data_IF_369615366074
#
_entry.id   IF_369615366074
#
_cell.length_a   1.000
_cell.length_b   1.000
_cell.length_c   1.000
_cell.angle_alpha   90.00
_cell.angle_beta   90.00
_cell.angle_gamma   90.00
#
_symmetry.space_group_name_H-M   'P 1'
#
loop_
_entity.id
_entity.type
_entity.pdbx_description
1 polymer ?
#
# COMPACT_ATOMS: atom_id res chain seq x y z
N UNK A 1 6.97 21.28 55.19
CA UNK A 1 7.21 19.43 54.55
C UNK A 1 7.04 19.27 53.28
N UNK A 2 6.31 20.62 52.40
CA UNK A 2 5.86 20.12 51.21
C UNK A 2 6.72 20.16 50.09
N UNK A 3 7.63 20.89 49.89
CA UNK A 3 8.93 20.63 48.92
C UNK A 3 9.57 19.41 48.34
N UNK A 4 10.11 18.52 49.38
CA UNK A 4 10.38 17.15 49.06
C UNK A 4 9.58 16.28 47.98
N UNK A 5 8.12 16.89 48.36
CA UNK A 5 7.70 15.39 47.61
C UNK A 5 7.75 15.95 46.40
N UNK A 6 7.34 17.25 45.85
CA UNK A 6 7.32 17.90 44.49
C UNK A 6 8.91 17.84 44.03
N UNK A 7 9.36 17.85 44.56
CA UNK A 7 11.02 17.84 43.89
C UNK A 7 10.91 16.19 43.90
N UNK A 8 10.37 15.01 44.40
CA UNK A 8 10.69 13.65 44.18
C UNK A 8 9.92 13.61 42.61
N UNK A 9 8.70 13.84 42.70
CA UNK A 9 7.97 13.74 41.16
C UNK A 9 8.72 14.56 40.02
N UNK A 10 8.96 15.42 40.65
CA UNK A 10 9.99 16.26 39.71
C UNK A 10 11.21 15.51 38.84
N UNK A 11 11.88 14.70 39.82
CA UNK A 11 12.92 14.10 39.56
C UNK A 11 12.67 13.06 38.57
N UNK A 12 11.44 12.38 39.31
CA UNK A 12 10.73 11.25 38.32
C UNK A 12 10.54 11.28 36.80
N UNK A 13 9.77 12.60 36.68
CA UNK A 13 9.09 13.06 35.59
C UNK A 13 9.83 13.36 34.84
N UNK A 14 11.49 13.89 35.45
CA UNK A 14 12.30 13.96 34.49
C UNK A 14 13.08 12.70 33.68
N UNK A 15 13.18 11.64 34.89
CA UNK A 15 13.78 10.36 34.15
C UNK A 15 12.75 9.77 33.55
N UNK A 16 11.59 10.21 33.53
CA UNK A 16 10.25 9.13 32.11
C UNK A 16 10.60 9.89 31.20
N UNK A 17 11.15 10.78 31.22
CA UNK A 17 11.20 11.59 29.98
C UNK A 17 12.14 11.65 29.15
N UNK A 18 13.72 11.29 29.67
CA UNK A 18 14.92 11.08 29.58
C UNK A 18 15.03 9.27 28.75
N UNK A 19 13.96 8.51 29.65
CA UNK A 19 14.07 7.25 29.17
C UNK A 19 13.18 7.18 27.94
N UNK A 20 11.73 8.07 27.54
CA UNK A 20 11.19 8.03 26.34
C UNK A 20 11.75 8.43 25.37
N UNK A 21 13.07 9.54 25.95
CA UNK A 21 13.64 10.11 24.75
C UNK A 21 14.82 9.22 23.96
N UNK A 22 15.46 8.24 25.06
CA UNK A 22 16.28 7.80 24.45
C UNK A 22 15.63 6.22 23.51
N UNK A 23 14.13 5.75 24.50
CA UNK A 23 13.86 4.97 23.61
C UNK A 23 13.36 5.39 21.87
N UNK A 24 12.81 6.40 21.99
CA UNK A 24 12.42 7.13 20.32
C UNK A 24 13.67 7.39 19.61
N UNK A 25 15.17 7.75 20.40
CA UNK A 25 16.39 7.59 19.54
C UNK A 25 16.11 6.51 19.35
N UNK A 26 16.75 5.22 20.06
CA UNK A 26 16.92 4.07 19.76
C UNK A 26 15.94 3.66 18.66
N UNK A 27 15.00 3.56 18.50
CA UNK A 27 13.94 3.32 17.41
C UNK A 27 14.27 4.24 16.32
N UNK A 28 14.82 5.59 16.35
CA UNK A 28 14.61 6.24 14.91
C UNK A 28 16.24 5.18 14.28
N UNK A 29 17.29 5.05 15.61
CA UNK A 29 18.21 4.27 14.64
C UNK A 29 18.04 2.99 14.16
N UNK A 30 17.01 2.24 14.92
CA UNK A 30 16.92 1.11 14.63
C UNK A 30 15.96 1.22 12.93
N UNK A 31 15.06 2.43 12.80
CA UNK A 31 14.57 2.61 11.79
C UNK A 31 15.01 3.05 10.42
N UNK A 32 16.00 4.03 10.51
CA UNK A 32 17.07 4.73 10.02
C UNK A 32 17.80 3.20 9.46
N UNK A 33 18.34 2.38 10.16
CA UNK A 33 19.17 1.12 9.79
C UNK A 33 18.47 0.31 8.79
N UNK A 34 17.07 0.30 8.88
CA UNK A 34 16.30 -0.96 8.19
C UNK A 34 15.73 0.03 6.98
N UNK A 35 15.67 1.39 6.59
CA UNK A 35 14.83 2.12 5.77
C UNK A 35 15.68 2.89 4.71
N UNK A 36 16.75 2.81 5.50
CA UNK A 36 18.06 3.19 4.36
C UNK A 36 18.24 2.15 3.42
N UNK A 37 17.88 1.20 3.26
CA UNK A 37 18.03 0.28 2.33
C UNK A 37 16.34 0.39 1.45
N UNK A 38 16.76 1.24 0.55
CA UNK A 38 15.76 1.24 -0.87
C UNK A 38 15.20 0.11 -1.45
N UNK A 39 15.37 -1.25 -1.06
CA UNK A 39 14.79 -2.05 -1.37
C UNK A 39 13.71 -2.93 -0.67
N UNK A 40 13.50 -1.79 0.52
CA UNK A 40 12.34 -2.41 1.65
C UNK A 40 11.63 -1.64 2.34
N UNK A 41 10.45 -1.99 2.19
CA UNK A 41 8.90 -0.87 2.43
C UNK A 41 8.84 -1.67 3.50
N UNK A 42 8.02 -0.62 4.96
CA UNK A 42 7.45 -0.78 5.69
C UNK A 42 6.47 -1.48 5.24
N UNK A 43 5.75 -2.20 6.07
CA UNK A 43 4.12 -3.00 5.95
C UNK A 43 3.93 -3.13 7.27
N UNK A 44 2.33 -2.54 6.87
CA UNK A 44 1.48 -3.60 8.27
C UNK A 44 0.79 -4.72 7.75
N UNK A 45 1.69 -6.03 8.65
CA UNK A 45 0.21 -7.22 8.48
C UNK A 45 -1.09 -7.15 9.07
N UNK A 46 -1.58 -7.61 8.12
CA UNK A 46 -2.94 -7.56 8.57
C UNK A 46 -3.63 -9.17 8.23
N UNK A 47 -4.83 -9.68 8.49
CA UNK A 47 -5.05 -10.85 8.42
C UNK A 47 -6.95 -11.13 8.45
N UNK A 48 -7.04 -11.73 7.25
CA UNK A 48 -8.45 -11.95 6.53
C UNK A 48 -9.02 -13.33 6.28
N UNK A 49 -9.65 -14.16 6.85
CA UNK A 49 -10.21 -15.56 6.28
C UNK A 49 -8.99 -16.55 6.72
N UNK A 50 -7.73 -16.41 7.41
CA UNK A 50 -7.27 -16.70 7.88
C UNK A 50 -5.91 -16.92 7.30
N UNK A 51 -5.76 -15.54 6.29
CA UNK A 51 -4.62 -15.36 4.99
C UNK A 51 -4.28 -13.91 5.81
N UNK A 52 -2.45 -14.22 5.41
CA UNK A 52 -1.96 -13.12 5.96
C UNK A 52 -1.94 -12.00 4.56
N UNK A 53 -1.53 -10.96 4.71
CA UNK A 53 -1.44 -9.76 3.85
C UNK A 53 -0.77 -8.68 4.73
N UNK A 54 -0.02 -7.79 3.70
CA UNK A 54 0.91 -7.09 4.32
C UNK A 54 0.55 -5.41 3.33
N UNK A 55 0.30 -4.63 4.12
CA UNK A 55 -0.28 -3.15 3.36
C UNK A 55 0.89 -2.10 3.80
N UNK A 56 1.55 -1.36 2.89
CA UNK A 56 2.49 -0.39 2.82
C UNK A 56 2.43 0.55 1.99
N UNK A 57 3.52 2.18 1.93
CA UNK A 57 3.01 3.17 1.07
C UNK A 57 4.41 3.60 0.56
N UNK A 58 4.73 3.85 -0.60
CA UNK A 58 5.87 3.80 -1.24
C UNK A 58 5.27 5.47 -1.71
N UNK A 59 6.19 5.99 -2.26
CA UNK A 59 6.24 7.00 -3.40
C UNK A 59 6.06 6.80 -4.82
N UNK A 60 5.37 7.38 -5.48
CA UNK A 60 5.38 7.41 -7.19
C UNK A 60 6.55 6.99 -7.87
N UNK A 61 7.45 7.65 -7.24
CA UNK A 61 8.91 7.47 -7.87
C UNK A 61 9.71 6.46 -7.61
N UNK A 62 9.26 5.81 -6.40
CA UNK A 62 9.73 4.53 -6.05
C UNK A 62 9.15 3.32 -6.98
N UNK A 63 7.92 3.59 -6.97
CA UNK A 63 7.17 2.58 -7.80
C UNK A 63 7.31 2.33 -8.80
N UNK A 64 7.51 3.59 -10.01
CA UNK A 64 8.22 3.77 -11.27
C UNK A 64 9.37 3.27 -11.63
N UNK A 65 10.50 3.19 -10.58
CA UNK A 65 11.58 3.11 -10.61
C UNK A 65 12.00 1.00 -9.99
N UNK A 66 11.01 0.52 -9.46
CA UNK A 66 11.06 -0.84 -9.54
C UNK A 66 9.58 -1.79 -9.78
N UNK A 67 8.38 -1.13 -9.95
CA UNK A 67 7.43 -1.94 -10.28
C UNK A 67 7.32 -1.48 -12.02
N UNK A 68 7.34 -3.38 -12.52
CA UNK A 68 6.96 -2.75 -13.97
C UNK A 68 5.51 -2.50 -14.47
N UNK A 69 5.49 -1.38 -14.98
CA UNK A 69 3.99 -1.30 -15.95
C UNK A 69 3.33 -2.46 -16.61
N UNK A 70 1.98 -2.42 -16.64
CA UNK A 70 1.25 -3.49 -16.95
C UNK A 70 1.65 -3.35 -18.49
N UNK A 71 2.31 -2.46 -19.40
CA UNK A 71 2.79 -2.56 -20.59
C UNK A 71 3.92 -3.25 -20.64
N UNK A 72 4.41 -3.65 -19.92
CA UNK A 72 5.76 -4.88 -19.98
C UNK A 72 5.36 -6.07 -19.36
N UNK A 73 3.94 -6.30 -19.46
CA UNK A 73 3.44 -7.80 -19.64
C UNK A 73 4.02 -8.68 -20.72
N UNK A 74 4.12 -9.74 -20.61
CA UNK A 74 3.99 -10.54 -21.88
C UNK A 74 3.34 -10.91 -22.37
N UNK A 75 1.84 -10.71 -21.58
CA UNK A 75 0.50 -10.43 -22.92
C UNK A 75 0.67 -9.37 -23.56
N UNK A 76 0.89 -8.31 -23.06
CA UNK A 76 0.90 -7.33 -24.07
C UNK A 76 2.04 -6.58 -24.86
N UNK A 77 3.07 -7.69 -25.10
CA UNK A 77 4.27 -7.18 -25.79
C UNK A 77 4.01 -7.44 -27.00
N UNK A 78 3.42 -8.04 -27.58
CA UNK A 78 2.92 -7.95 -29.31
C UNK A 78 2.43 -6.78 -29.71
N UNK A 79 2.11 -5.65 -28.42
CA UNK A 79 1.14 -4.59 -28.87
C UNK A 79 2.14 -3.20 -28.60
N UNK A 80 3.40 -3.64 -27.97
CA UNK A 80 4.57 -2.61 -27.42
C UNK A 80 4.87 -1.96 -28.72
N UNK A 81 4.78 -0.38 -28.51
CA UNK A 81 5.13 0.02 -29.29
C UNK A 81 6.45 0.90 -29.18
N UNK A 82 8.00 0.65 -29.32
CA UNK A 82 9.33 1.14 -29.38
C UNK A 82 9.39 2.80 -28.88
N UNK A 83 8.39 3.53 -29.88
CA UNK A 83 8.96 4.59 -30.17
C UNK A 83 7.91 5.33 -29.29
N UNK A 84 6.89 5.33 -28.72
CA UNK A 84 5.96 5.48 -27.55
C UNK A 84 6.06 5.39 -26.61
N UNK A 85 7.10 4.02 -26.19
CA UNK A 85 7.59 3.32 -25.00
C UNK A 85 6.06 2.77 -23.77
N UNK A 86 5.45 2.79 -24.92
CA UNK A 86 3.91 1.89 -24.48
C UNK A 86 2.90 0.90 -25.14
N UNK A 87 1.77 0.89 -24.95
CA UNK A 87 1.11 -0.32 -25.60
C UNK A 87 0.37 0.40 -26.47
N UNK A 88 0.41 0.19 -27.80
CA UNK A 88 -1.15 0.81 -28.89
C UNK A 88 -1.96 -0.06 -28.20
N UNK A 89 -3.09 0.94 -28.44
CA UNK A 89 -4.13 0.87 -28.10
C UNK A 89 -5.08 0.13 -29.42
N UNK A 90 -5.38 -1.10 -29.54
CA UNK A 90 -6.40 -0.84 -30.65
C UNK A 90 -7.33 -1.92 -30.40
N UNK A 91 -8.64 -2.63 -31.12
CA UNK A 91 -9.87 -2.97 -31.02
C UNK A 91 -9.34 -4.13 -30.05
N UNK A 92 -8.59 -5.11 -30.39
CA UNK A 92 -7.99 -6.61 -29.95
C UNK A 92 -7.53 -5.95 -28.32
N UNK A 93 -6.26 -5.19 -28.63
CA UNK A 93 -5.97 -4.83 -27.16
C UNK A 93 -6.42 -4.32 -26.40
N UNK A 94 -7.36 -3.45 -26.48
CA UNK A 94 -8.53 -2.78 -25.28
C UNK A 94 -9.25 -3.45 -25.27
N UNK A 95 -10.26 -5.04 -25.10
CA UNK A 95 -10.45 -5.82 -24.93
C UNK A 95 -9.27 -6.54 -23.35
N UNK A 96 -8.33 -6.46 -24.04
CA UNK A 96 -7.88 -7.10 -22.71
C UNK A 96 -6.81 -6.10 -21.64
N UNK A 97 -6.59 -4.86 -22.31
CA UNK A 97 -6.26 -3.62 -21.35
C UNK A 97 -7.65 -3.08 -20.62
N UNK A 98 -8.84 -3.53 -20.94
CA UNK A 98 -9.80 -2.98 -20.21
C UNK A 98 -10.28 -3.48 -19.25
N UNK A 99 -10.38 -3.05 -17.69
CA UNK A 99 -11.37 -4.03 -16.66
C UNK A 99 -12.61 -4.44 -17.28
N UNK A 100 -12.54 -5.87 -17.43
CA UNK A 100 -13.88 -6.88 -18.11
C UNK A 100 -15.03 -6.07 -17.28
N UNK A 101 -16.20 -5.34 -18.03
CA UNK A 101 -17.48 -5.44 -16.70
C UNK A 101 -17.45 -6.13 -16.13
N UNK A 102 -18.33 -5.73 -14.95
CA UNK A 102 -18.96 -6.91 -14.39
C UNK A 102 -19.54 -7.90 -14.75
N UNK A 103 -19.30 -9.02 -14.54
CA UNK A 103 -20.13 -10.38 -15.17
C UNK A 103 -20.60 -10.75 -13.75
N UNK A 104 -22.28 -10.11 -14.12
CA UNK A 104 -22.90 -10.54 -13.47
C UNK A 104 -23.56 -11.74 -12.75
N UNK A 105 -23.54 -12.53 -13.98
CA UNK A 105 -23.21 -14.43 -14.18
C UNK A 105 -22.51 -14.91 -13.21
N UNK A 106 -21.53 -14.65 -13.20
CA UNK A 106 -20.91 -14.73 -11.66
C UNK A 106 -21.56 -15.14 -10.05
N UNK A 107 -22.04 -13.81 -10.24
CA UNK A 107 -22.81 -13.83 -8.79
C UNK A 107 -23.47 -14.68 -7.80
N UNK A 108 -23.50 -16.12 -8.45
CA UNK A 108 -24.25 -16.94 -8.11
C UNK A 108 -22.77 -18.07 -7.44
N UNK A 109 -21.99 -18.41 -8.35
CA UNK A 109 -20.79 -19.18 -7.95
C UNK A 109 -19.92 -18.28 -7.32
N UNK A 110 -19.34 -16.63 -7.11
CA UNK A 110 -19.19 -16.01 -6.10
C UNK A 110 -19.60 -15.93 -4.92
N UNK A 111 -20.80 -15.70 -4.88
CA UNK A 111 -21.78 -16.56 -3.34
C UNK A 111 -21.33 -17.69 -2.42
N UNK A 112 -21.48 -19.01 -4.08
CA UNK A 112 -21.54 -20.09 -3.52
C UNK A 112 -19.44 -20.02 -2.64
N UNK A 113 -18.83 -19.26 -3.55
CA UNK A 113 -17.83 -19.53 -3.16
C UNK A 113 -17.44 -18.62 -1.67
N UNK A 114 -18.09 -17.75 -1.29
CA UNK A 114 -17.77 -16.82 -0.46
C UNK A 114 -18.47 -17.58 0.84
N UNK A 115 -19.72 -18.19 1.04
CA UNK A 115 -19.63 -19.01 2.26
C UNK A 115 -19.32 -20.21 2.05
N UNK A 116 -19.02 -21.27 0.97
CA UNK A 116 -18.63 -22.51 1.30
C UNK A 116 -17.12 -22.34 1.67
N UNK A 117 -16.33 -21.32 1.12
CA UNK A 117 -15.00 -21.64 2.04
C UNK A 117 -15.04 -20.60 2.99
N UNK A 118 -14.59 -20.94 4.27
CA UNK A 118 -14.08 -20.03 5.11
C UNK A 118 -12.82 -19.55 5.54
N UNK A 119 -11.98 -20.23 4.59
CA UNK A 119 -10.86 -19.03 4.18
C UNK A 119 -10.82 -18.32 2.63
N UNK A 120 -11.50 -17.24 2.73
CA UNK A 120 -11.66 -16.51 1.37
C UNK A 120 -11.28 -15.02 1.93
N UNK A 121 -10.62 -14.55 0.73
CA UNK A 121 -9.99 -13.16 0.90
C UNK A 121 -10.28 -12.49 0.14
N UNK A 122 -11.36 -11.26 0.15
CA UNK A 122 -11.95 -10.30 -0.86
C UNK A 122 -10.55 -9.80 -1.55
N UNK A 123 -10.76 -9.79 -2.79
CA UNK A 123 -9.84 -9.20 -3.64
C UNK A 123 -9.49 -7.41 -2.96
N UNK A 124 -8.16 -6.67 -2.84
CA UNK A 124 -8.50 -5.66 -2.47
C UNK A 124 -9.15 -4.79 -3.30
N UNK A 125 -10.61 -4.01 -2.55
CA UNK A 125 -11.24 -2.93 -3.74
C UNK A 125 -9.96 -1.17 -3.72
N UNK A 126 -9.47 -1.15 -5.31
CA UNK A 126 -9.16 0.09 -5.38
C UNK A 126 -9.63 1.19 -5.38
N UNK A 127 -10.06 2.02 -3.91
CA UNK A 127 -10.02 3.28 -3.98
C UNK A 127 -9.65 4.46 -4.44
N UNK A 128 -9.81 4.88 -5.57
CA UNK A 128 -8.70 6.39 -5.88
C UNK A 128 -9.34 7.41 -4.96
N UNK A 129 -8.63 7.79 -4.20
CA UNK A 129 -9.43 9.10 -3.56
C UNK A 129 -9.06 10.31 -4.69
N UNK A 130 -9.53 11.07 -5.79
CA UNK A 130 -9.03 11.60 -6.63
C UNK A 130 -8.92 13.31 -5.73
N UNK A 131 -8.42 14.31 -6.12
CA UNK A 131 -8.61 15.64 -5.91
C UNK A 131 -9.74 16.09 -7.13
N UNK A 132 -10.46 17.40 -6.51
CA UNK A 132 -10.97 18.12 -7.02
C UNK A 132 -10.87 18.20 -8.42
N UNK A 133 -9.83 18.90 -9.09
CA UNK A 133 -9.40 19.11 -9.76
C UNK A 133 -9.10 17.88 -11.15
N UNK A 134 -9.01 17.27 -11.09
CA UNK A 134 -8.48 15.77 -11.48
C UNK A 134 -9.63 15.73 -12.72
N UNK A 135 -10.90 15.58 -12.29
CA UNK A 135 -12.10 15.34 -13.33
C UNK A 135 -13.01 16.54 -13.38
N UNK A 136 -12.66 17.87 -13.31
CA UNK A 136 -12.55 18.77 -13.59
C UNK A 136 -12.00 19.71 -15.48
N UNK A 137 -13.22 19.57 -16.44
CA UNK A 137 -12.36 19.68 -17.83
C UNK A 137 -12.04 21.04 -18.01
N UNK A 138 -11.88 22.04 -17.30
CA UNK A 138 -12.10 23.25 -17.30
C UNK A 138 -10.95 24.12 -15.81
N UNK A 139 -10.09 23.12 -15.37
CA UNK A 139 -9.05 22.87 -14.28
C UNK A 139 -7.95 23.96 -14.97
#
# INVERSE_FOLDING_TARGET
MNDSASNQTQDLATEYLERETRDQQLLTLLLEKYLANKDRILVQKTEMGGTQAYVGSVSLEWFAGRVRFASCLPLLQPKYNLTSDNVEIDADSIDEIQQRPLDWSRQLPLVQYLTIRKNHKFPPVLVVINQPWVDNPQA
#
